data_IF_893059486765
#
_entry.id   IF_893059486765
#
_cell.length_a   1.000
_cell.length_b   1.000
_cell.length_c   1.000
_cell.angle_alpha   90.00
_cell.angle_beta   90.00
_cell.angle_gamma   90.00
#
_symmetry.space_group_name_H-M   'P 1'
#
loop_
_entity.id
_entity.type
_entity.pdbx_description
1 polymer ?
#
# COMPACT_ATOMS: atom_id res chain seq x y z
N UNK A 1 -70.40 39.27 22.32
CA UNK A 1 -69.39 39.82 22.15
C UNK A 1 -68.26 38.91 22.62
N UNK A 2 -67.56 37.91 21.59
CA UNK A 2 -67.02 36.82 21.58
C UNK A 2 -65.68 37.34 21.30
N UNK A 3 -64.51 37.14 21.89
CA UNK A 3 -63.23 37.73 21.45
C UNK A 3 -62.38 36.10 21.13
N UNK A 4 -62.08 36.35 19.43
CA UNK A 4 -61.24 35.34 18.97
C UNK A 4 -60.00 35.78 19.79
N UNK A 5 -59.26 34.75 20.09
CA UNK A 5 -57.71 34.94 20.74
C UNK A 5 -56.68 34.14 19.51
N UNK A 6 -56.27 34.43 18.81
CA UNK A 6 -55.31 33.72 17.49
C UNK A 6 -54.07 33.86 18.28
N UNK A 7 -54.14 32.59 18.28
CA UNK A 7 -51.90 32.01 19.07
C UNK A 7 -51.74 31.67 17.83
N UNK A 8 -50.29 32.65 17.32
CA UNK A 8 -49.78 32.13 16.19
C UNK A 8 -48.56 31.36 16.91
N UNK A 9 -48.75 29.98 16.12
CA UNK A 9 -47.19 29.24 16.13
C UNK A 9 -46.40 29.42 15.37
N UNK A 10 -45.12 29.64 16.13
CA UNK A 10 -43.67 29.97 15.46
C UNK A 10 -43.15 28.50 15.29
N UNK A 11 -43.34 27.93 13.52
CA UNK A 11 -42.27 27.12 12.73
C UNK A 11 -40.96 27.62 12.96
N UNK A 12 -40.13 27.15 14.11
CA UNK A 12 -38.50 26.95 13.56
C UNK A 12 -38.34 25.88 12.70
N UNK A 13 -37.78 25.75 11.67
CA UNK A 13 -37.13 25.19 10.68
C UNK A 13 -36.12 25.24 10.99
N UNK A 14 -35.38 24.07 11.37
CA UNK A 14 -33.97 23.45 11.65
C UNK A 14 -33.41 22.83 10.87
N UNK A 15 -32.87 23.96 9.81
CA UNK A 15 -31.63 23.44 8.15
C UNK A 15 -30.84 22.78 9.24
N UNK A 16 -30.44 21.35 9.40
CA UNK A 16 -29.57 20.50 9.00
C UNK A 16 -28.24 20.90 8.21
N UNK A 17 -27.25 21.65 8.34
CA UNK A 17 -26.30 21.49 7.36
C UNK A 17 -25.59 20.50 6.98
N UNK A 18 -25.75 19.58 6.16
CA UNK A 18 -24.72 18.75 6.15
C UNK A 18 -23.51 18.64 5.44
N UNK A 19 -22.77 19.03 5.98
CA UNK A 19 -21.47 19.14 6.01
C UNK A 19 -20.76 18.41 4.77
N UNK A 20 -20.53 18.16 3.60
CA UNK A 20 -19.58 17.15 2.95
C UNK A 20 -18.66 16.60 3.72
N UNK A 21 -18.62 15.08 3.72
CA UNK A 21 -17.27 14.56 4.09
C UNK A 21 -15.96 15.08 3.05
N UNK A 22 -15.13 15.85 4.37
CA UNK A 22 -13.89 16.72 3.59
C UNK A 22 -13.37 14.82 3.76
N UNK A 23 -12.64 14.74 2.38
CA UNK A 23 -11.94 13.95 1.72
C UNK A 23 -10.46 13.92 2.31
N UNK A 24 -10.41 13.46 3.37
CA UNK A 24 -8.73 13.55 3.53
C UNK A 24 -7.85 13.09 3.09
N UNK A 25 -7.38 13.77 2.30
CA UNK A 25 -5.78 13.09 1.44
C UNK A 25 -5.00 12.43 2.35
N UNK A 26 -4.83 11.18 2.12
CA UNK A 26 -4.23 10.21 2.97
C UNK A 26 -2.41 11.47 3.02
N UNK A 27 -2.11 11.23 4.57
CA UNK A 27 -0.75 11.46 5.30
C UNK A 27 0.25 11.53 3.68
N UNK A 28 0.44 10.07 3.05
CA UNK A 28 1.21 10.29 2.04
C UNK A 28 1.35 10.52 0.98
N UNK A 29 0.35 11.55 0.78
CA UNK A 29 0.54 12.25 -0.59
C UNK A 29 0.75 13.48 -0.16
N UNK A 30 2.22 14.18 -1.12
CA UNK A 30 2.12 15.86 -0.44
C UNK A 30 0.85 16.47 -0.87
N UNK A 31 0.23 17.18 -0.36
CA UNK A 31 -0.59 18.43 -0.81
C UNK A 31 -0.05 19.58 -0.33
N UNK A 32 0.49 20.05 -1.60
CA UNK A 32 0.30 21.28 -1.96
C UNK A 32 -0.22 22.26 -2.23
N UNK A 33 -0.76 22.25 -1.10
CA UNK A 33 -1.42 23.56 -0.55
C UNK A 33 -1.01 24.02 1.05
N UNK A 34 0.30 24.76 0.72
CA UNK A 34 0.66 25.55 1.54
C UNK A 34 -0.14 26.96 1.51
N UNK A 35 -1.10 26.91 1.97
CA UNK A 35 -1.97 28.78 2.79
C UNK A 35 -0.39 28.74 3.38
N UNK A 36 0.12 30.84 3.18
CA UNK A 36 0.80 30.66 3.78
C UNK A 36 0.11 31.66 4.76
N UNK A 37 1.27 30.71 6.19
CA UNK A 37 1.04 31.54 7.76
C UNK A 37 -0.05 30.34 8.45
N UNK A 38 -0.46 29.19 8.01
CA UNK A 38 -0.77 27.73 9.02
C UNK A 38 0.46 26.98 9.09
N UNK A 39 1.46 26.94 10.14
CA UNK A 39 1.74 26.02 10.51
C UNK A 39 1.01 24.95 11.62
N UNK A 40 0.87 24.13 11.28
CA UNK A 40 -0.15 23.00 12.36
C UNK A 40 0.72 22.20 13.35
N UNK A 41 0.64 23.15 14.37
CA UNK A 41 0.96 22.75 15.49
C UNK A 41 0.57 21.31 16.01
N UNK A 42 0.76 20.19 15.23
CA UNK A 42 0.05 19.00 15.74
C UNK A 42 0.94 19.00 17.03
N UNK A 43 -0.08 19.15 18.39
CA UNK A 43 0.36 18.64 19.64
C UNK A 43 0.17 17.05 19.75
N UNK A 44 1.34 15.69 19.13
CA UNK A 44 1.30 14.58 19.33
C UNK A 44 1.48 14.41 20.79
N UNK A 45 0.35 13.89 21.36
CA UNK A 45 0.76 13.04 22.76
C UNK A 45 1.81 11.95 22.40
N UNK A 46 2.59 11.94 22.92
CA UNK A 46 3.90 10.65 22.91
C UNK A 46 3.03 9.67 23.03
N UNK A 47 2.30 8.94 22.23
CA UNK A 47 1.85 7.72 22.04
C UNK A 47 3.03 6.37 22.19
N UNK A 48 2.86 5.20 22.88
CA UNK A 48 3.80 4.54 22.18
C UNK A 48 3.72 4.33 20.71
N UNK A 49 5.19 4.74 19.92
CA UNK A 49 5.34 4.77 18.71
C UNK A 49 4.26 3.14 18.21
N UNK A 50 3.06 2.89 17.48
CA UNK A 50 2.49 2.21 16.84
C UNK A 50 3.04 1.29 15.69
N UNK A 51 3.15 0.68 16.20
CA UNK A 51 4.28 -0.38 14.78
C UNK A 51 3.02 -1.35 14.37
N UNK A 52 3.74 -1.59 13.12
CA UNK A 52 3.16 -2.75 12.10
C UNK A 52 4.22 -3.62 11.80
N UNK A 53 3.37 -4.81 12.00
CA UNK A 53 3.68 -6.34 11.96
C UNK A 53 3.74 -6.59 10.49
N UNK A 54 5.42 -7.15 10.04
CA UNK A 54 5.28 -7.55 8.57
C UNK A 54 5.90 -8.61 8.18
N UNK A 55 4.83 -9.73 8.39
CA UNK A 55 5.63 -10.87 7.73
C UNK A 55 6.18 -11.66 6.31
N UNK A 56 7.01 -11.96 5.73
CA UNK A 56 7.06 -12.81 4.43
C UNK A 56 6.55 -13.85 4.34
N UNK A 57 5.35 -13.76 3.75
CA UNK A 57 5.13 -15.28 3.96
C UNK A 57 5.64 -16.06 2.35
N UNK A 58 5.45 -15.81 1.51
CA UNK A 58 5.95 -16.49 0.62
C UNK A 58 5.80 -15.85 -0.88
N UNK A 59 6.76 -15.80 -1.53
CA UNK A 59 6.48 -15.16 -3.15
C UNK A 59 6.38 -13.52 -3.10
N UNK A 60 4.92 -13.20 -3.76
CA UNK A 60 4.75 -11.70 -3.26
C UNK A 60 3.80 -11.48 -2.28
N UNK A 61 4.08 -12.11 -1.36
CA UNK A 61 2.48 -12.62 -0.37
C UNK A 61 3.23 -12.15 0.64
N UNK A 62 3.12 -10.80 1.34
CA UNK A 62 3.22 -10.42 2.96
C UNK A 62 1.78 -10.09 3.89
N UNK A 63 2.28 -10.35 5.00
CA UNK A 63 1.03 -10.34 5.67
C UNK A 63 1.57 -9.23 6.44
N UNK A 64 0.76 -8.13 6.88
CA UNK A 64 0.63 -6.71 7.58
C UNK A 64 -0.44 -7.33 8.66
N UNK A 65 -0.19 -6.85 10.09
CA UNK A 65 -0.84 -6.39 11.04
C UNK A 65 -0.77 -4.91 11.65
N UNK A 66 -1.88 -4.42 11.46
CA UNK A 66 -1.70 -2.95 11.91
C UNK A 66 -1.80 -3.03 13.75
N UNK A 67 -1.57 -1.48 14.33
CA UNK A 67 -1.99 -1.61 15.68
C UNK A 67 -3.31 -1.93 15.72
N UNK A 68 -4.43 -1.73 15.31
CA UNK A 68 -5.59 -1.60 15.89
C UNK A 68 -5.87 -3.68 15.22
N UNK A 69 -5.29 -4.53 14.72
CA UNK A 69 -5.27 -5.74 14.62
C UNK A 69 -5.84 -6.10 13.18
N UNK A 70 -6.12 -5.08 12.74
CA UNK A 70 -6.36 -5.12 11.04
C UNK A 70 -4.92 -6.14 10.31
N UNK A 71 -5.86 -6.99 9.38
CA UNK A 71 -4.89 -8.22 8.70
C UNK A 71 -4.85 -7.94 7.62
N UNK A 72 -4.10 -7.45 6.78
CA UNK A 72 -4.13 -7.45 5.61
C UNK A 72 -2.86 -8.78 4.82
N UNK A 73 -2.97 -9.32 3.45
CA UNK A 73 -2.39 -9.79 2.57
C UNK A 73 -2.34 -9.82 1.54
N UNK A 74 -0.92 -9.13 0.96
CA UNK A 74 -0.87 -8.91 -0.59
C UNK A 74 -0.72 -10.04 -1.29
N UNK A 75 -1.05 -9.88 -2.54
CA UNK A 75 -1.40 -10.33 -3.51
C UNK A 75 -0.98 -12.09 -3.31
N UNK A 76 -2.57 -12.16 -2.81
CA UNK A 76 -3.43 -13.42 -2.26
C UNK A 76 -3.81 -14.40 -3.44
N UNK A 77 -3.19 -15.59 -3.20
CA UNK A 77 -3.37 -16.86 -4.16
C UNK A 77 -3.44 -17.86 -3.33
N UNK A 78 -4.19 -17.37 -2.28
CA UNK A 78 -4.94 -18.52 -1.57
C UNK A 78 -4.38 -18.83 -0.27
N UNK A 79 -3.44 -18.10 0.28
CA UNK A 79 -2.91 -18.54 1.16
C UNK A 79 -2.38 -17.27 1.74
N UNK A 80 -2.39 -16.82 3.35
CA UNK A 80 -1.97 -15.87 3.85
C UNK A 80 -0.69 -15.93 4.88
N UNK A 81 -0.33 -17.84 5.25
CA UNK A 81 0.39 -17.92 6.23
C UNK A 81 -0.67 -18.16 7.26
N UNK A 82 0.71 -18.59 8.43
CA UNK A 82 -0.11 -18.68 9.08
C UNK A 82 -0.93 -17.76 10.54
N UNK A 83 -2.24 -18.23 11.34
CA UNK A 83 -2.78 -16.85 12.62
C UNK A 83 -4.31 -16.53 11.41
N UNK A 84 -5.24 -15.64 12.49
CA UNK A 84 -6.17 -15.06 11.61
C UNK A 84 -6.85 -15.25 10.34
N UNK A 85 -7.61 -15.38 9.83
CA UNK A 85 -8.06 -14.94 8.40
C UNK A 85 -7.69 -13.44 8.37
N UNK A 86 -7.00 -12.65 7.21
CA UNK A 86 -7.09 -11.84 6.39
C UNK A 86 -8.60 -10.60 6.41
N UNK A 87 -8.46 -9.74 7.19
CA UNK A 87 -9.31 -8.84 7.33
C UNK A 87 -9.55 -8.57 5.57
N UNK A 88 -8.67 -7.92 5.12
CA UNK A 88 -8.78 -7.61 3.67
C UNK A 88 -6.73 -8.22 2.87
N UNK A 89 -7.79 -7.98 1.41
CA UNK A 89 -6.49 -9.48 0.97
C UNK A 89 -6.25 -8.13 -0.66
N UNK A 90 -5.31 -8.20 -1.26
CA UNK A 90 -4.90 -7.58 -2.14
C UNK A 90 -4.63 -8.58 -3.53
N UNK A 91 -4.50 -8.14 -4.77
CA UNK A 91 -4.69 -9.55 -5.93
C UNK A 91 -3.91 -8.31 -7.20
N UNK A 92 -3.06 -9.25 -8.14
CA UNK A 92 -2.88 -8.93 -9.02
C UNK A 92 -2.83 -9.90 -10.28
N UNK A 93 -3.38 -9.27 -11.58
CA UNK A 93 -3.69 -10.20 -12.64
C UNK A 93 -2.26 -10.84 -13.68
N UNK A 94 -1.59 -10.80 -13.22
CA UNK A 94 0.06 -10.68 -13.31
C UNK A 94 -0.31 -12.96 -13.86
N UNK A 95 -0.15 -12.93 -12.67
CA UNK A 95 -0.42 -15.29 -13.17
C UNK A 95 -1.19 -15.46 -11.77
N UNK A 96 -1.67 -16.95 -11.65
CA UNK A 96 -2.05 -17.35 -10.59
C UNK A 96 -1.75 -17.39 -9.41
N UNK A 97 -0.15 -17.15 -8.99
CA UNK A 97 0.58 -17.45 -7.83
C UNK A 97 0.21 -15.62 -7.44
N UNK A 98 -0.31 -14.68 -7.74
CA UNK A 98 -0.98 -13.36 -7.66
C UNK A 98 -2.44 -13.09 -7.43
N UNK A 99 -3.09 -13.77 -7.96
CA UNK A 99 -4.43 -13.81 -7.57
C UNK A 99 -5.13 -15.27 -7.30
N UNK A 100 -6.52 -14.96 -6.69
CA UNK A 100 -7.53 -16.42 -6.86
C UNK A 100 -9.02 -15.92 -6.92
N UNK A 101 -9.99 -16.78 -7.96
CA UNK A 101 -10.96 -16.82 -8.41
C UNK A 101 -11.98 -16.80 -7.27
N UNK A 102 -11.09 -17.97 -6.20
CA UNK A 102 -11.82 -18.65 -4.78
C UNK A 102 -11.00 -18.10 -3.49
N UNK A 103 -11.47 -16.89 -3.44
CA UNK A 103 -10.66 -16.16 -1.79
C UNK A 103 -11.80 -16.92 -0.99
N UNK A 104 -11.11 -17.01 0.24
CA UNK A 104 -12.11 -17.53 1.35
C UNK A 104 -13.41 -16.57 1.51
N UNK A 105 -13.77 -16.96 1.58
CA UNK A 105 -15.29 -16.23 1.95
C UNK A 105 -15.58 -15.45 3.30
N UNK A 106 -14.63 -15.63 4.51
CA UNK A 106 -14.49 -15.06 5.15
C UNK A 106 -13.43 -13.70 5.06
N UNK A 107 -13.14 -13.61 4.21
CA UNK A 107 -12.14 -12.43 3.81
C UNK A 107 -13.54 -11.15 3.62
N UNK A 108 -12.97 -10.08 4.67
CA UNK A 108 -13.90 -8.83 4.56
C UNK A 108 -14.50 -8.16 3.21
N UNK A 109 -12.71 -7.88 2.77
CA UNK A 109 -12.32 -7.06 1.42
C UNK A 109 -11.52 -7.72 0.73
N UNK A 110 -11.98 -7.84 -0.38
CA UNK A 110 -11.38 -8.73 -1.77
C UNK A 110 -10.72 -7.50 -2.64
N UNK A 111 -9.37 -6.94 -2.62
CA UNK A 111 -9.17 -5.94 -3.56
C UNK A 111 -8.71 -6.39 -4.53
N UNK A 112 -9.04 -6.26 -5.65
CA UNK A 112 -8.20 -6.82 -7.37
C UNK A 112 -7.88 -5.34 -7.77
N UNK A 113 -6.07 -5.68 -8.01
CA UNK A 113 -5.38 -4.34 -8.74
C UNK A 113 -6.31 -4.42 -9.87
N UNK A 114 -6.75 -5.25 -10.89
CA UNK A 114 -7.37 -4.87 -12.02
C UNK A 114 -9.00 -4.83 -11.74
N UNK A 115 -9.54 -4.22 -12.85
CA UNK A 115 -10.80 -4.02 -13.29
C UNK A 115 -11.54 -4.96 -14.15
N UNK A 116 -12.24 -6.54 -13.52
CA UNK A 116 -12.58 -6.94 -14.85
C UNK A 116 -13.51 -6.54 -15.93
N UNK A 117 -14.13 -5.60 -15.61
CA UNK A 117 -14.87 -4.77 -16.64
C UNK A 117 -13.91 -4.04 -17.52
N UNK A 118 -12.88 -3.72 -17.18
CA UNK A 118 -12.04 -3.12 -18.09
C UNK A 118 -11.39 -2.01 -17.82
N UNK A 119 -10.45 -1.10 -18.16
CA UNK A 119 -10.35 0.35 -17.25
C UNK A 119 -9.50 0.22 -16.15
N UNK A 120 -9.04 1.04 -15.40
CA UNK A 120 -8.13 1.60 -14.24
C UNK A 120 -8.71 0.77 -13.32
N UNK A 121 -8.53 0.17 -11.75
CA UNK A 121 -8.79 -0.64 -10.57
C UNK A 121 -9.12 0.82 -9.92
N UNK A 122 -10.17 1.19 -8.74
CA UNK A 122 -9.83 2.31 -8.05
C UNK A 122 -10.09 1.77 -6.81
N UNK A 123 -9.29 1.80 -5.77
CA UNK A 123 -9.38 1.46 -4.44
C UNK A 123 -8.87 2.90 -3.20
N UNK A 124 -9.65 3.20 -2.52
CA UNK A 124 -9.76 4.29 -1.39
C UNK A 124 -10.64 3.88 -0.55
N UNK A 125 -9.88 2.92 0.69
CA UNK A 125 -10.59 2.24 1.28
C UNK A 125 -10.46 2.01 2.58
N UNK A 126 -10.96 2.86 3.80
CA UNK A 126 -10.06 2.83 5.03
C UNK A 126 -10.91 1.77 5.86
N UNK A 127 -9.93 0.69 6.38
CA UNK A 127 -10.33 0.05 7.53
C UNK A 127 -9.96 -0.16 8.78
N UNK A 128 -10.14 0.44 9.93
CA UNK A 128 -10.38 0.96 11.26
C UNK A 128 -9.05 2.17 11.13
N UNK A 129 -7.71 1.65 11.14
CA UNK A 129 -6.83 2.37 11.47
C UNK A 129 -5.75 2.41 10.16
N UNK A 130 -6.13 1.72 8.86
CA UNK A 130 -5.64 1.67 7.51
C UNK A 130 -6.39 2.39 7.00
N UNK A 131 -5.34 2.94 5.68
CA UNK A 131 -6.22 3.59 4.66
C UNK A 131 -5.45 3.20 3.51
N UNK A 132 -6.15 2.66 2.56
CA UNK A 132 -5.66 1.85 1.64
C UNK A 132 -6.50 2.03 0.14
N UNK A 133 -5.32 2.38 -0.73
CA UNK A 133 -5.12 3.01 -2.22
C UNK A 133 -4.40 2.57 -3.07
N UNK A 134 -4.88 2.53 -4.44
CA UNK A 134 -4.13 1.85 -5.12
C UNK A 134 -3.39 3.07 -6.60
N UNK A 135 -2.75 2.27 -6.88
CA UNK A 135 -2.05 3.02 -8.70
C UNK A 135 -2.14 2.02 -9.21
N UNK A 136 -2.83 2.18 -10.51
CA UNK A 136 -2.76 1.46 -11.75
C UNK A 136 -1.89 1.25 -12.46
N UNK A 137 -0.89 -0.14 -12.87
CA UNK A 137 -0.30 -0.28 -13.75
C UNK A 137 -0.23 -1.15 -14.95
N UNK A 138 0.57 -1.37 -15.98
CA UNK A 138 0.23 -2.29 -16.94
C UNK A 138 1.06 -3.58 -17.14
N UNK A 139 0.91 -4.65 -17.42
CA UNK A 139 1.46 -5.72 -17.26
C UNK A 139 1.50 -6.31 -18.86
N UNK A 140 2.72 -6.86 -19.02
CA UNK A 140 3.14 -7.19 -20.18
C UNK A 140 3.18 -8.77 -20.18
N UNK A 141 2.00 -9.13 -21.15
CA UNK A 141 2.02 -10.47 -21.51
C UNK A 141 2.77 -11.47 -22.53
N UNK A 142 2.92 -12.66 -22.61
CA UNK A 142 3.67 -13.24 -23.60
C UNK A 142 3.05 -12.79 -25.13
N UNK A 143 4.25 -13.00 -26.10
CA UNK A 143 3.91 -12.71 -27.63
C UNK A 143 3.89 -10.88 -27.42
N UNK A 144 4.71 -10.06 -27.15
CA UNK A 144 4.54 -8.84 -27.45
C UNK A 144 3.26 -8.13 -27.01
N UNK A 145 2.61 -8.71 -26.35
CA UNK A 145 1.09 -8.12 -25.78
C UNK A 145 1.26 -7.54 -24.48
N UNK A 146 0.26 -6.60 -24.48
CA UNK A 146 -0.17 -6.35 -22.88
C UNK A 146 -1.17 -6.00 -22.17
N UNK A 147 -1.59 -6.34 -21.21
CA UNK A 147 -2.80 -6.02 -20.52
C UNK A 147 -2.77 -4.60 -19.90
N UNK A 148 -3.60 -3.58 -20.43
CA UNK A 148 -3.57 -2.49 -19.51
C UNK A 148 -4.39 -2.51 -17.75
N UNK A 149 -3.48 -2.07 -17.22
CA UNK A 149 -4.07 -1.28 -15.75
C UNK A 149 -4.17 -3.40 -15.27
N UNK A 150 -3.50 -4.31 -15.58
CA UNK A 150 -4.09 -5.42 -14.96
C UNK A 150 -2.96 -5.38 -13.58
N UNK A 151 -1.76 -4.61 -13.32
CA UNK A 151 -1.30 -5.03 -11.86
C UNK A 151 -1.52 -3.25 -11.29
N UNK A 152 -1.74 -3.24 -10.10
CA UNK A 152 -1.42 -1.86 -9.24
C UNK A 152 -0.55 -2.02 -8.06
N UNK A 153 -0.04 -0.70 -7.89
CA UNK A 153 0.65 -0.63 -6.70
C UNK A 153 -0.21 -0.34 -5.83
N UNK A 154 -0.85 -1.71 -4.61
CA UNK A 154 -1.37 -0.78 -3.23
C UNK A 154 -0.24 -0.22 -2.63
N UNK A 155 -1.08 0.73 -1.78
CA UNK A 155 -0.34 1.79 -0.78
C UNK A 155 -1.07 1.65 0.44
N UNK A 156 -0.61 1.41 1.94
CA UNK A 156 -0.97 1.08 2.71
C UNK A 156 -0.28 2.51 3.68
N UNK A 157 -1.62 2.80 4.27
CA UNK A 157 -0.85 4.04 5.00
C UNK A 157 -1.67 4.21 6.33
N UNK A 158 -0.86 3.86 7.13
CA UNK A 158 -0.87 3.40 8.68
C UNK A 158 -0.02 3.39 9.55
N UNK A 159 -0.22 3.52 11.08
CA UNK A 159 0.55 4.36 12.03
C UNK A 159 2.35 5.27 11.83
N UNK A 160 1.41 6.39 10.97
CA UNK A 160 2.15 7.31 10.44
C UNK A 160 3.09 6.64 8.77
N UNK A 161 3.26 5.25 8.57
CA UNK A 161 4.16 4.84 7.63
C UNK A 161 3.34 4.74 6.58
N UNK A 162 3.75 5.13 5.47
CA UNK A 162 3.60 4.69 3.88
C UNK A 162 4.07 3.77 3.25
N UNK A 163 3.10 2.28 2.84
CA UNK A 163 4.17 1.40 2.91
C UNK A 163 3.26 0.60 1.63
N UNK A 164 4.26 0.74 0.53
CA UNK A 164 4.05 0.42 -0.87
C UNK A 164 4.18 -1.10 -1.63
N UNK A 165 3.48 -1.88 -1.77
CA UNK A 165 3.45 -2.96 -2.52
C UNK A 165 3.60 -3.00 -3.95
N UNK A 166 4.90 -3.21 -4.70
CA UNK A 166 4.73 -2.94 -6.30
C UNK A 166 4.28 -4.02 -7.06
N UNK A 167 3.67 -4.96 -6.50
CA UNK A 167 2.71 -6.08 -7.15
C UNK A 167 3.81 -6.90 -8.19
N UNK A 168 3.34 -7.32 -9.45
CA UNK A 168 3.70 -7.63 -10.88
C UNK A 168 4.24 -6.40 -11.82
N UNK A 169 5.25 -5.13 -11.12
CA UNK A 169 5.77 -4.15 -12.03
C UNK A 169 6.50 -4.92 -13.15
N UNK A 170 5.78 -4.12 -14.45
CA UNK A 170 6.34 -4.85 -15.57
C UNK A 170 7.38 -3.20 -16.19
N UNK A 171 6.70 -2.31 -16.21
CA UNK A 171 7.38 -1.03 -16.48
C UNK A 171 8.01 0.17 -15.81
N UNK A 172 8.68 0.64 -15.77
CA UNK A 172 9.05 1.76 -15.23
C UNK A 172 8.14 2.77 -14.75
N UNK A 173 7.81 3.58 -13.45
CA UNK A 173 6.68 4.37 -13.42
C UNK A 173 7.23 5.85 -14.01
N UNK A 174 5.28 6.52 -14.73
CA UNK A 174 5.72 7.45 -14.92
C UNK A 174 5.74 8.64 -13.74
N UNK A 175 5.90 9.57 -14.73
CA UNK A 175 5.81 11.03 -13.48
C UNK A 175 4.44 11.11 -12.47
N UNK A 176 3.44 10.79 -13.45
CA UNK A 176 2.11 10.85 -12.66
C UNK A 176 1.78 9.59 -11.95
N UNK A 177 2.41 8.72 -12.04
CA UNK A 177 2.07 7.73 -10.91
C UNK A 177 3.08 7.78 -9.78
N UNK A 178 4.31 8.43 -10.11
CA UNK A 178 5.17 8.69 -9.50
C UNK A 178 4.47 9.87 -8.06
N UNK A 179 3.76 10.51 -8.71
CA UNK A 179 2.98 11.71 -8.23
C UNK A 179 1.29 11.39 -7.28
N UNK A 180 1.07 10.06 -7.94
CA UNK A 180 0.23 9.27 -7.53
C UNK A 180 0.33 8.22 -6.08
N UNK A 181 1.68 7.93 -6.54
CA UNK A 181 2.07 6.97 -5.42
C UNK A 181 2.79 7.60 -4.20
N UNK A 182 3.06 8.98 -4.40
CA UNK A 182 3.70 10.22 -3.31
C UNK A 182 4.93 9.24 -2.31
N UNK A 183 4.75 9.82 -0.93
CA UNK A 183 5.91 9.34 0.08
C UNK A 183 5.58 8.02 0.31
N UNK A 184 6.66 6.81 0.19
CA UNK A 184 6.45 5.70 0.36
C UNK A 184 7.84 5.16 1.80
N UNK A 185 7.92 4.79 2.74
CA UNK A 185 8.81 4.26 3.75
C UNK A 185 9.26 3.28 3.78
N UNK A 186 8.16 2.09 2.89
CA UNK A 186 8.61 1.00 3.29
C UNK A 186 8.08 0.37 1.62
N UNK A 187 8.90 -0.14 1.03
CA UNK A 187 8.52 -0.88 -0.01
C UNK A 187 8.44 -2.00 -0.33
N UNK A 188 7.77 -3.06 -0.64
CA UNK A 188 8.03 -4.09 -1.34
C UNK A 188 8.13 -4.38 -3.06
N UNK A 189 9.29 -5.28 -3.48
CA UNK A 189 9.42 -5.27 -4.63
C UNK A 189 10.48 -6.49 -5.10
N UNK A 190 9.37 -6.50 -6.52
CA UNK A 190 10.34 -7.93 -7.32
C UNK A 190 11.39 -7.61 -7.92
N UNK A 191 11.92 -8.80 -7.92
CA UNK A 191 13.69 -8.96 -7.87
C UNK A 191 13.79 -9.59 -8.71
N UNK A 192 12.92 -10.72 -9.55
CA UNK A 192 13.26 -11.44 -9.89
C UNK A 192 13.92 -11.14 -11.86
N UNK A 193 13.73 -10.47 -12.02
CA UNK A 193 14.63 -9.26 -13.04
C UNK A 193 13.63 -9.67 -14.70
N UNK A 194 12.93 -11.15 -14.62
CA UNK A 194 12.70 -11.51 -15.43
C UNK A 194 11.09 -11.63 -16.39
N UNK A 195 10.36 -11.84 -15.24
CA UNK A 195 8.51 -11.99 -15.63
C UNK A 195 8.62 -10.77 -14.76
N UNK A 196 9.13 -10.29 -14.24
CA UNK A 196 8.70 -8.57 -13.42
C UNK A 196 9.72 -7.72 -14.59
N UNK A 197 9.57 -6.46 -14.32
CA UNK A 197 10.81 -5.38 -14.48
C UNK A 197 12.23 -6.01 -14.25
N UNK A 198 12.82 -5.33 -15.27
CA UNK A 198 14.04 -5.96 -15.51
C UNK A 198 14.96 -5.43 -14.15
N UNK A 199 16.26 -6.16 -13.75
CA UNK A 199 16.52 -5.38 -12.37
C UNK A 199 17.13 -4.23 -12.35
N UNK A 200 18.01 -3.60 -13.42
CA UNK A 200 18.91 -2.16 -13.46
C UNK A 200 17.38 -1.35 -13.19
N UNK A 201 16.53 -1.49 -13.95
CA UNK A 201 15.22 -0.07 -14.02
C UNK A 201 13.93 -0.64 -12.92
N UNK A 202 14.58 -2.29 -12.43
CA UNK A 202 13.82 -1.82 -10.86
C UNK A 202 14.98 -1.06 -10.20
N UNK A 203 15.99 -1.38 -10.08
CA UNK A 203 17.02 0.38 -9.26
C UNK A 203 16.51 1.15 -9.50
N UNK A 204 16.50 1.54 -10.86
CA UNK A 204 16.39 3.58 -11.08
C UNK A 204 14.64 3.04 -10.43
N UNK A 205 13.65 2.69 -10.45
CA UNK A 205 12.51 2.69 -10.06
C UNK A 205 12.56 2.92 -8.28
N UNK A 206 13.45 1.89 -7.49
CA UNK A 206 13.18 1.63 -6.44
C UNK A 206 13.91 3.59 -5.92
N UNK A 207 15.07 4.13 -6.43
CA UNK A 207 16.28 4.89 -6.73
C UNK A 207 14.94 6.28 -6.65
N UNK A 208 13.90 6.33 -7.73
CA UNK A 208 13.46 7.54 -7.55
C UNK A 208 11.93 7.66 -6.68
N UNK A 209 11.32 6.46 -6.18
CA UNK A 209 10.60 6.50 -4.93
C UNK A 209 11.48 6.54 -3.34
N UNK A 210 12.71 6.42 -3.39
CA UNK A 210 13.36 6.86 -2.14
C UNK A 210 12.89 6.58 -0.94
N UNK A 211 12.09 5.07 -0.56
CA UNK A 211 12.60 4.53 0.44
C UNK A 211 13.00 4.40 0.86
N UNK A 212 12.69 4.60 2.14
CA UNK A 212 13.95 4.16 3.38
C UNK A 212 14.21 2.74 3.69
N UNK A 213 13.73 1.91 3.43
CA UNK A 213 12.93 0.34 3.77
C UNK A 213 12.68 -0.14 2.07
N UNK A 214 13.50 -0.97 1.87
CA UNK A 214 13.22 -1.86 0.78
C UNK A 214 13.20 -3.28 0.86
N UNK A 215 11.88 -3.95 1.01
CA UNK A 215 11.84 -5.57 1.41
C UNK A 215 11.62 -6.26 -0.24
N UNK A 216 12.85 -7.03 -0.60
CA UNK A 216 13.12 -7.69 -1.99
C UNK A 216 12.05 -8.87 -1.88
N UNK A 217 11.02 -9.22 -2.48
CA UNK A 217 10.15 -10.43 -3.28
C UNK A 217 10.11 -10.87 -4.25
N UNK A 218 9.59 -12.17 -4.93
CA UNK A 218 9.51 -12.70 -5.67
C UNK A 218 11.00 -12.79 -6.88
N UNK A 219 11.85 -13.50 -6.11
CA UNK A 219 12.95 -14.09 -6.62
C UNK A 219 12.68 -15.58 -6.12
N UNK A 220 13.40 -16.20 -7.08
CA UNK A 220 13.43 -17.61 -7.33
C UNK A 220 14.68 -18.58 -7.15
N UNK A 221 15.17 -18.23 -6.35
CA UNK A 221 16.75 -18.32 -5.83
C UNK A 221 17.99 -17.09 -5.64
N UNK A 222 19.41 -17.60 -5.47
CA UNK A 222 20.18 -16.71 -4.78
C UNK A 222 20.71 -15.56 -5.97
N UNK A 223 20.59 -16.15 -7.18
CA UNK A 223 21.33 -15.40 -8.40
C UNK A 223 20.93 -13.85 -8.65
N UNK A 224 19.19 -13.74 -8.93
CA UNK A 224 18.91 -12.78 -9.14
C UNK A 224 18.52 -11.85 -7.83
N UNK A 225 18.64 -12.35 -7.03
CA UNK A 225 18.48 -11.61 -5.70
C UNK A 225 20.09 -10.95 -5.49
N UNK A 226 21.31 -11.46 -5.54
CA UNK A 226 22.30 -11.04 -5.15
C UNK A 226 22.70 -10.51 -6.57
N UNK A 227 22.17 -10.18 -7.56
CA UNK A 227 22.40 -9.04 -8.90
C UNK A 227 21.69 -7.73 -8.14
N UNK A 228 20.76 -7.71 -7.61
CA UNK A 228 19.56 -6.93 -7.16
C UNK A 228 20.39 -6.10 -6.06
N UNK A 229 21.12 -7.13 -5.18
CA UNK A 229 21.41 -6.82 -3.68
C UNK A 229 23.04 -5.85 -4.22
N UNK A 230 23.80 -6.86 -5.41
CA UNK A 230 25.16 -6.15 -6.05
C UNK A 230 24.39 -4.59 -6.66
N UNK A 231 23.42 -4.51 -7.20
CA UNK A 231 23.07 -2.99 -7.72
C UNK A 231 22.48 -1.63 -6.88
N UNK A 232 22.32 -2.19 -5.64
CA UNK A 232 21.65 -1.74 -4.88
C UNK A 232 22.96 -0.84 -3.78
N UNK A 233 23.91 -1.56 -3.64
CA UNK A 233 24.97 -1.47 -2.73
C UNK A 233 25.88 0.05 -2.83
N UNK A 234 25.41 0.58 -3.73
CA UNK A 234 26.23 2.11 -4.02
C UNK A 234 25.08 2.93 -2.89
N UNK A 235 23.84 2.90 -3.03
CA UNK A 235 22.85 3.75 -2.33
C UNK A 235 22.56 3.44 -0.77
N UNK A 236 21.92 1.98 -0.98
CA UNK A 236 21.35 1.24 0.14
C UNK A 236 22.55 0.17 0.96
N UNK A 237 22.09 0.50 2.27
CA UNK A 237 22.72 -0.31 3.15
C UNK A 237 21.92 -1.98 2.83
N UNK A 238 22.61 -2.93 2.99
CA UNK A 238 22.11 -4.08 2.92
C UNK A 238 22.00 -4.76 3.98
N UNK A 239 20.82 -5.25 4.59
CA UNK A 239 20.57 -6.22 5.92
C UNK A 239 19.85 -7.20 5.52
N UNK A 240 20.43 -8.50 5.92
CA UNK A 240 19.76 -9.96 5.68
C UNK A 240 19.15 -10.37 7.05
N UNK A 241 17.77 -10.63 7.81
CA UNK A 241 17.42 -10.85 8.19
C UNK A 241 17.14 -12.71 8.41
N UNK A 242 18.01 -13.62 9.30
CA UNK A 242 16.96 -14.85 9.94
C UNK A 242 15.78 -14.69 10.24
N UNK A 243 14.64 -15.00 9.70
CA UNK A 243 13.11 -14.94 9.85
C UNK A 243 12.57 -13.96 9.23
N UNK A 244 11.47 -14.46 8.68
CA UNK A 244 10.34 -13.37 8.11
C UNK A 244 9.49 -12.30 8.36
N UNK A 245 9.20 -11.89 9.76
CA UNK A 245 8.81 -10.75 10.62
C UNK A 245 9.78 -10.18 10.95
N UNK A 246 9.67 -9.26 10.58
CA UNK A 246 9.75 -7.31 11.10
C UNK A 246 8.56 -6.73 12.05
N UNK A 247 8.81 -5.71 13.16
CA UNK A 247 7.86 -4.88 13.20
C UNK A 247 8.62 -3.49 13.54
N UNK A 248 8.17 -2.84 12.70
CA UNK A 248 8.35 -1.46 12.07
C UNK A 248 7.83 0.04 12.27
N UNK A 249 7.64 0.61 12.66
CA UNK A 249 7.42 2.38 12.96
C UNK A 249 7.88 3.35 12.81
N UNK A 250 7.60 4.26 12.45
CA UNK A 250 8.42 5.24 12.27
C UNK A 250 9.72 5.79 13.25
N UNK A 251 9.39 5.72 13.71
CA UNK A 251 11.23 5.54 14.94
C UNK A 251 12.02 4.72 14.57
N UNK A 252 11.73 3.54 14.10
CA UNK A 252 12.01 2.53 14.00
C UNK A 252 12.82 1.77 12.53
N UNK A 253 12.25 2.74 11.66
CA UNK A 253 12.39 3.00 10.36
C UNK A 253 14.23 3.08 10.43
N UNK A 254 14.76 2.46 9.07
CA UNK A 254 16.75 2.61 9.11
C UNK A 254 16.71 4.53 8.72
N UNK A 255 17.98 5.07 9.18
CA UNK A 255 18.31 6.26 9.34
C UNK A 255 18.79 6.60 7.90
N UNK A 256 19.44 5.37 7.15
CA UNK A 256 20.19 5.15 5.73
C UNK A 256 18.93 4.50 5.20
N UNK A 257 18.66 4.44 3.97
CA UNK A 257 17.82 3.78 2.56
C UNK A 257 18.45 2.34 3.09
N UNK A 258 17.52 1.24 3.63
CA UNK A 258 18.17 -0.05 3.77
C UNK A 258 17.51 -1.10 2.98
N UNK A 259 17.98 -2.22 2.37
CA UNK A 259 17.29 -2.94 1.53
C UNK A 259 17.70 -4.24 2.58
N UNK A 260 16.14 -4.51 3.37
CA UNK A 260 16.10 -5.90 4.05
C UNK A 260 15.59 -6.81 3.80
N UNK A 261 16.73 -8.12 3.24
CA UNK A 261 16.14 -9.69 3.16
C UNK A 261 15.18 -10.02 4.06
N UNK A 262 14.45 -10.57 4.05
CA UNK A 262 13.87 -11.61 4.63
C UNK A 262 13.75 -12.32 4.18
N UNK A 263 13.78 -13.75 4.76
CA UNK A 263 13.71 -15.39 4.63
C UNK A 263 12.67 -16.26 5.26
N UNK A 264 11.12 -16.24 3.99
CA UNK A 264 10.62 -17.08 4.47
C UNK A 264 10.91 -18.60 5.35
N UNK A 265 9.81 -19.27 6.24
CA UNK A 265 10.46 -20.04 6.94
C UNK A 265 10.94 -21.23 5.86
#
# INVERSE_FOLDING_TARGET
MIRLSLTAALVVSFWAFLSPPVARAGHCLAYVQRTPGLVPIAFSRVQAAAAVRITYVDHSTFRLRTPAGVVIATDYAGYAGAGPVPSVVTMNHAHETHYTDFPDPRIAQVLRGWNPNGGPAKHDLKVADVQIRNVPTDIRLWGETFEAFGNSIFIFEVAELCIGHLGHLHYKLTPEQLALIGRLDIVFAAVDGSYTLALPSMIEVLHDLRASLVIPMHFFGGASLGEFLAGMRETFEIEIQRGATIEVSLKTLPRRPTVLVLTPY
#
